data_IF_161436712862
#
_entry.id   IF_161436712862
#
_cell.length_a   1.000
_cell.length_b   1.000
_cell.length_c   1.000
_cell.angle_alpha   90.00
_cell.angle_beta   90.00
_cell.angle_gamma   90.00
#
_symmetry.space_group_name_H-M   'P 1'
#
loop_
_entity.id
_entity.type
_entity.pdbx_description
1 polymer ?
#
# COMPACT_ATOMS: atom_id res chain seq x y z
N UNK A 1 -15.58 33.96 0.40
CA UNK A 1 -15.17 32.07 0.30
C UNK A 1 -13.61 32.38 1.75
N UNK A 2 -13.55 31.64 2.76
CA UNK A 2 -12.60 32.02 3.64
C UNK A 2 -11.68 31.06 3.02
N UNK A 3 -10.27 31.56 3.31
CA UNK A 3 -9.13 30.83 2.54
C UNK A 3 -9.20 29.62 3.39
N UNK A 4 -9.32 29.26 4.66
CA UNK A 4 -9.51 28.25 5.57
C UNK A 4 -10.43 26.88 4.70
N UNK A 5 -11.46 27.25 3.93
CA UNK A 5 -11.79 26.56 3.97
C UNK A 5 -11.50 26.14 2.45
N UNK A 6 -11.08 26.83 1.64
CA UNK A 6 -10.12 26.61 -0.05
C UNK A 6 -9.37 25.93 0.86
N UNK A 7 -8.59 25.46 1.59
CA UNK A 7 -7.00 24.97 1.52
C UNK A 7 -7.39 23.62 1.96
N UNK A 8 -8.73 23.40 2.85
CA UNK A 8 -9.43 22.29 3.12
C UNK A 8 -10.13 21.83 2.05
N UNK A 9 -10.76 22.23 1.33
CA UNK A 9 -11.05 21.46 -0.14
C UNK A 9 -10.14 21.12 -1.15
N UNK A 10 -9.09 21.93 -1.02
CA UNK A 10 -7.75 21.30 -1.64
C UNK A 10 -6.79 20.00 -1.41
N UNK A 11 -6.77 20.46 0.66
CA UNK A 11 -6.33 19.00 0.83
C UNK A 11 -7.22 17.64 0.49
N UNK A 12 -8.73 17.86 1.02
CA UNK A 12 -9.31 16.85 1.08
C UNK A 12 -9.57 16.56 -0.79
N UNK A 13 -9.82 17.44 -1.59
CA UNK A 13 -9.50 16.85 -3.12
C UNK A 13 -8.05 16.03 -3.45
N UNK A 14 -6.65 16.62 -2.96
CA UNK A 14 -5.82 15.88 -3.44
C UNK A 14 -5.98 14.45 -2.40
N UNK A 15 -6.41 14.46 -1.27
CA UNK A 15 -5.96 12.81 -0.10
C UNK A 15 -7.30 12.14 -1.06
N UNK A 16 -8.19 12.70 -1.66
CA UNK A 16 -9.61 11.66 -2.63
C UNK A 16 -8.82 10.94 -4.22
N UNK A 17 -8.29 11.75 -4.42
CA UNK A 17 -6.91 11.43 -5.60
C UNK A 17 -6.30 9.95 -5.42
N UNK A 18 -5.49 11.08 -4.66
CA UNK A 18 -4.45 9.45 -3.89
C UNK A 18 -5.30 8.06 -3.72
N UNK A 19 -6.20 8.32 -2.73
CA UNK A 19 -7.08 7.30 -2.64
C UNK A 19 -7.60 6.00 -3.28
N UNK A 20 -8.33 7.02 -4.64
CA UNK A 20 -8.64 6.61 -5.87
C UNK A 20 -7.93 5.59 -6.82
N UNK A 21 -6.80 6.49 -6.99
CA UNK A 21 -5.29 5.86 -7.59
C UNK A 21 -4.55 5.07 -6.69
N UNK A 22 -4.78 4.24 -5.44
CA UNK A 22 -4.38 3.56 -4.63
C UNK A 22 -4.94 2.84 -4.78
N UNK A 23 -6.95 2.93 -4.97
CA UNK A 23 -6.91 1.32 -5.04
C UNK A 23 -7.15 0.69 -6.01
N UNK A 24 -7.30 1.75 -7.52
CA UNK A 24 -6.83 1.04 -8.81
C UNK A 24 -6.02 -0.47 -8.78
N UNK A 25 -4.72 -0.05 -8.29
CA UNK A 25 -3.64 -1.43 -8.44
C UNK A 25 -3.78 -2.47 -7.88
N UNK A 26 -4.39 -2.46 -6.88
CA UNK A 26 -4.40 -3.91 -6.20
C UNK A 26 -6.07 -4.52 -7.14
N UNK A 27 -6.93 -3.49 -7.37
CA UNK A 27 -8.06 -4.41 -8.30
C UNK A 27 -7.53 -4.99 -9.33
N UNK A 28 -6.51 -4.00 -10.36
CA UNK A 28 -6.56 -4.21 -11.40
C UNK A 28 -5.31 -5.21 -11.46
N UNK A 29 -4.86 -5.52 -10.72
CA UNK A 29 -3.81 -6.98 -10.17
C UNK A 29 -4.61 -8.09 -9.73
N UNK A 30 -5.48 -8.06 -9.34
CA UNK A 30 -6.60 -9.43 -9.09
C UNK A 30 -7.09 -9.46 -10.10
N UNK A 31 -7.57 -8.53 -10.66
CA UNK A 31 -8.26 -8.59 -11.96
C UNK A 31 -7.63 -9.37 -13.69
N UNK A 32 -6.46 -8.85 -13.25
CA UNK A 32 -5.41 -9.31 -14.52
C UNK A 32 -4.96 -10.81 -13.99
N UNK A 33 -4.80 -11.55 -12.56
CA UNK A 33 -4.52 -12.64 -12.23
C UNK A 33 -5.55 -13.56 -12.53
N UNK A 34 -7.20 -12.78 -11.95
CA UNK A 34 -7.99 -14.11 -12.29
C UNK A 34 -8.30 -14.16 -14.09
N UNK A 35 -8.02 -13.12 -14.98
CA UNK A 35 -8.20 -13.06 -16.21
C UNK A 35 -7.18 -14.24 -16.82
N UNK A 36 -5.84 -14.24 -16.39
CA UNK A 36 -5.12 -15.31 -16.34
C UNK A 36 -5.04 -16.46 -16.29
N UNK A 37 -5.80 -16.76 -15.02
CA UNK A 37 -5.86 -18.18 -14.79
C UNK A 37 -7.15 -18.77 -15.60
N UNK A 38 -8.04 -17.70 -16.00
CA UNK A 38 -9.16 -18.24 -16.88
C UNK A 38 -8.75 -18.38 -18.64
N UNK A 39 -7.63 -17.93 -18.60
CA UNK A 39 -6.99 -18.00 -20.26
C UNK A 39 -6.26 -19.26 -20.14
N UNK A 40 -5.85 -20.06 -18.81
CA UNK A 40 -4.54 -21.01 -18.49
C UNK A 40 -5.60 -21.97 -18.54
N UNK A 41 -6.86 -21.92 -18.00
CA UNK A 41 -7.67 -23.40 -17.40
C UNK A 41 -9.06 -23.03 -18.47
N UNK A 42 -9.35 -22.41 -19.02
CA UNK A 42 -10.46 -22.28 -20.49
C UNK A 42 -9.81 -21.32 -21.41
N UNK A 43 -8.93 -21.75 -22.34
CA UNK A 43 -8.35 -20.76 -23.45
C UNK A 43 -9.27 -20.96 -24.13
N UNK A 44 -9.14 -19.21 -24.90
CA UNK A 44 -10.18 -19.48 -26.21
C UNK A 44 -9.32 -19.29 -27.51
N UNK A 45 -9.62 -20.09 -28.41
CA UNK A 45 -9.10 -20.45 -29.54
C UNK A 45 -9.01 -18.99 -30.56
N UNK A 46 -7.55 -19.42 -30.27
CA UNK A 46 -6.20 -18.03 -30.91
C UNK A 46 -5.89 -17.18 -30.02
N UNK A 47 -6.44 -17.17 -28.78
CA UNK A 47 -6.02 -15.95 -28.15
C UNK A 47 -4.52 -15.54 -27.42
N UNK A 48 -3.95 -16.85 -27.66
CA UNK A 48 -2.70 -16.71 -26.68
C UNK A 48 -2.26 -15.47 -26.54
N UNK A 49 -1.81 -14.80 -27.65
CA UNK A 49 -1.37 -13.21 -27.07
C UNK A 49 -1.92 -12.72 -26.61
N UNK A 50 -3.50 -12.52 -25.96
CA UNK A 50 -3.97 -11.97 -25.02
C UNK A 50 -3.54 -12.39 -23.62
N UNK A 51 -3.22 -13.72 -23.61
CA UNK A 51 -2.53 -14.28 -21.97
C UNK A 51 -1.38 -13.60 -22.16
N UNK A 52 -0.30 -13.91 -22.90
CA UNK A 52 1.06 -13.32 -22.40
C UNK A 52 1.14 -11.90 -22.86
N UNK A 53 -0.01 -11.10 -23.20
CA UNK A 53 0.20 -9.73 -22.90
C UNK A 53 -0.68 -9.49 -21.28
N UNK A 54 -1.54 -10.47 -21.31
CA UNK A 54 -1.82 -10.03 -19.21
C UNK A 54 -0.84 -10.46 -18.52
N UNK A 55 -0.01 -11.50 -18.66
CA UNK A 55 1.35 -11.84 -18.21
C UNK A 55 2.28 -10.61 -17.81
N UNK A 56 2.36 -10.24 -18.98
CA UNK A 56 3.39 -9.02 -19.20
C UNK A 56 3.06 -7.78 -18.39
N UNK A 57 1.67 -7.29 -18.46
CA UNK A 57 1.20 -6.16 -17.53
C UNK A 57 1.38 -6.40 -16.52
N UNK A 58 0.64 -8.08 -15.81
CA UNK A 58 0.99 -8.30 -14.61
C UNK A 58 2.29 -8.30 -13.92
N UNK A 59 3.58 -8.75 -14.77
CA UNK A 59 4.88 -8.54 -14.60
C UNK A 59 4.93 -7.08 -14.33
N UNK A 60 4.83 -6.18 -15.10
CA UNK A 60 5.02 -4.75 -15.01
C UNK A 60 4.57 -4.18 -13.99
N UNK A 61 3.00 -4.44 -13.66
CA UNK A 61 2.75 -3.98 -12.61
C UNK A 61 3.59 -4.15 -10.84
N UNK A 62 3.99 -5.59 -11.11
CA UNK A 62 4.35 -5.76 -10.02
C UNK A 62 5.74 -5.40 -9.29
N UNK A 63 6.41 -5.34 -10.79
CA UNK A 63 7.57 -4.49 -10.76
C UNK A 63 7.58 -3.18 -9.86
N UNK A 64 6.52 -2.55 -10.67
CA UNK A 64 6.51 -1.20 -10.42
C UNK A 64 6.19 -1.09 -8.42
N UNK A 65 5.36 -1.89 -8.26
CA UNK A 65 4.66 -2.31 -6.80
C UNK A 65 6.39 -2.30 -6.09
N UNK A 66 6.92 -3.01 -6.41
CA UNK A 66 8.22 -3.52 -5.67
C UNK A 66 8.78 -1.86 -5.39
N UNK A 67 9.19 -1.45 -6.73
CA UNK A 67 9.82 0.00 -6.75
C UNK A 67 9.37 0.84 -5.66
N UNK A 68 8.11 1.10 -5.78
CA UNK A 68 7.54 2.00 -4.67
C UNK A 68 7.46 1.15 -3.11
N UNK A 69 7.54 0.12 -2.95
CA UNK A 69 8.04 -0.13 -1.45
C UNK A 69 9.40 -0.11 -1.18
N UNK A 70 10.06 -0.35 -1.72
CA UNK A 70 11.65 -0.01 -2.06
C UNK A 70 11.69 1.59 -1.64
N UNK A 71 11.42 2.53 -2.25
CA UNK A 71 11.32 4.07 -2.01
C UNK A 71 10.43 4.47 -0.39
N UNK A 72 9.53 3.61 -0.18
CA UNK A 72 8.70 3.69 1.41
C UNK A 72 7.45 4.34 0.67
N UNK A 73 7.28 4.03 -0.41
CA UNK A 73 6.15 4.99 -0.39
C UNK A 73 4.70 4.43 0.12
N UNK A 74 4.44 5.31 1.47
CA UNK A 74 3.36 5.17 2.15
C UNK A 74 1.91 5.11 1.81
N UNK A 75 1.60 5.23 0.91
CA UNK A 75 0.76 4.84 -0.08
C UNK A 75 0.20 3.94 -0.87
N UNK A 76 1.67 3.12 -1.15
CA UNK A 76 1.70 1.77 -1.49
C UNK A 76 1.34 0.73 -0.40
N UNK A 77 1.85 0.86 0.54
CA UNK A 77 2.05 0.05 2.00
C UNK A 77 0.67 -0.68 2.36
N UNK A 78 -0.61 -0.29 2.22
CA UNK A 78 -2.24 -1.04 2.58
C UNK A 78 -2.05 -1.96 1.13
N UNK A 79 -2.00 -1.69 -0.11
CA UNK A 79 -2.36 -2.01 -1.38
C UNK A 79 -1.37 -3.23 -0.80
N UNK A 80 -0.73 -3.40 -1.22
CA UNK A 80 1.19 -4.65 -1.15
C UNK A 80 0.50 -5.08 -0.14
N UNK A 81 0.09 -4.69 1.29
CA UNK A 81 -0.45 -5.65 2.30
C UNK A 81 -1.97 -6.69 1.44
N UNK A 82 -2.29 -5.98 1.23
CA UNK A 82 -3.95 -6.81 0.72
C UNK A 82 -3.18 -7.95 -0.19
N UNK A 83 -2.40 -7.89 -1.16
CA UNK A 83 -1.96 -8.33 -1.93
C UNK A 83 -1.24 -9.52 -1.47
N UNK A 84 -0.52 -9.38 -0.50
CA UNK A 84 0.82 -9.89 -0.27
C UNK A 84 -0.04 -11.19 0.46
N UNK A 85 -1.23 -10.77 1.72
CA UNK A 85 -2.11 -11.55 2.77
C UNK A 85 -3.09 -12.35 1.71
N UNK A 86 -3.05 -12.27 0.41
CA UNK A 86 -3.92 -13.26 -0.30
C UNK A 86 -3.26 -14.18 -1.42
N UNK A 87 -1.74 -14.07 -1.00
CA UNK A 87 -0.68 -15.56 -1.23
C UNK A 87 -1.03 -15.36 -3.03
N UNK A 88 -0.98 -13.97 -3.85
CA UNK A 88 -1.25 -13.98 -5.29
C UNK A 88 -0.02 -13.60 -5.81
N UNK A 89 0.24 -13.62 -6.77
CA UNK A 89 -0.39 -14.52 -7.93
C UNK A 89 -1.10 -15.51 -7.71
N UNK A 90 -2.55 -16.02 -8.07
CA UNK A 90 -2.67 -17.14 -8.30
C UNK A 90 -2.40 -18.45 -9.41
N UNK A 91 -2.07 -17.50 -10.25
CA UNK A 91 -2.04 -18.35 -11.64
C UNK A 91 -0.42 -18.65 -11.81
N UNK A 92 0.38 -18.21 -11.19
CA UNK A 92 2.05 -19.34 -10.80
C UNK A 92 1.60 -20.46 -10.21
N UNK A 93 0.32 -20.82 -9.37
CA UNK A 93 0.48 -21.99 -9.13
C UNK A 93 -0.38 -22.66 -9.57
N UNK A 94 -0.69 -22.01 -10.63
CA UNK A 94 -1.96 -23.42 -11.65
C UNK A 94 -0.95 -24.04 -12.47
N UNK A 95 -1.50 -25.33 -12.97
CA UNK A 95 -0.47 -25.91 -14.07
C UNK A 95 -0.82 -25.37 -15.03
N UNK A 96 0.35 -25.34 -15.82
CA UNK A 96 0.40 -24.85 -17.45
C UNK A 96 -0.05 -26.59 -18.31
N UNK A 97 -1.15 -26.57 -18.91
CA UNK A 97 -1.24 -27.73 -19.75
C UNK A 97 -1.64 -27.50 -21.02
N UNK A 98 0.08 -28.03 -21.54
CA UNK A 98 0.71 -27.26 -22.74
C UNK A 98 -0.30 -28.01 -24.04
N UNK A 99 -0.84 -29.48 -23.80
CA UNK A 99 -1.43 -29.80 -24.88
C UNK A 99 -2.85 -29.15 -24.93
N UNK A 100 -3.33 -28.80 -23.95
CA UNK A 100 -4.62 -27.61 -23.93
C UNK A 100 -4.33 -26.58 -24.89
N UNK A 101 -3.11 -25.78 -24.21
CA UNK A 101 -2.40 -24.49 -24.69
C UNK A 101 -2.27 -24.69 -26.50
N UNK A 102 -1.52 -25.85 -26.66
CA UNK A 102 -0.80 -25.90 -27.54
C UNK A 102 -2.44 -26.45 -28.89
N UNK A 103 -3.24 -26.71 -28.15
CA UNK A 103 -4.12 -26.91 -29.92
C UNK A 103 -5.04 -25.89 -29.50
N UNK A 104 -5.81 -25.14 -28.30
CA UNK A 104 -6.27 -24.10 -28.51
C UNK A 104 -5.55 -22.99 -28.80
N UNK A 105 -4.44 -22.71 -28.80
CA UNK A 105 -3.84 -21.00 -29.34
C UNK A 105 -2.83 -21.59 -30.30
N UNK A 106 -3.12 -22.90 -31.36
CA UNK A 106 -1.94 -22.98 -31.86
C UNK A 106 -0.65 -22.93 -31.89
N UNK A 107 -0.20 -23.30 -30.23
CA UNK A 107 1.27 -22.79 -30.31
C UNK A 107 2.03 -23.65 -30.45
N UNK A 108 3.46 -23.39 -30.53
CA UNK A 108 4.30 -24.29 -30.72
C UNK A 108 5.50 -24.68 -29.37
N UNK A 109 6.55 -25.30 -29.28
CA UNK A 109 7.33 -25.52 -28.38
C UNK A 109 7.63 -24.62 -27.46
N UNK A 110 8.10 -23.13 -28.16
CA UNK A 110 8.50 -21.91 -28.00
C UNK A 110 7.47 -20.99 -27.34
N UNK A 111 6.53 -20.83 -27.81
CA UNK A 111 5.46 -20.06 -26.76
C UNK A 111 5.44 -20.60 -25.47
N UNK A 112 4.89 -21.73 -25.43
CA UNK A 112 4.59 -22.79 -24.05
C UNK A 112 5.75 -22.70 -23.53
N UNK A 113 7.47 -22.92 -23.87
CA UNK A 113 8.79 -22.71 -22.96
C UNK A 113 8.28 -21.09 -22.28
N UNK A 114 7.80 -20.02 -23.53
CA UNK A 114 8.18 -18.77 -22.84
C UNK A 114 7.04 -18.30 -21.86
N UNK A 115 6.02 -19.17 -22.01
CA UNK A 115 4.71 -18.18 -20.68
C UNK A 115 5.25 -19.71 -19.44
N UNK A 116 5.90 -20.77 -19.56
CA UNK A 116 6.31 -21.28 -18.20
C UNK A 116 7.31 -20.31 -17.45
N UNK A 117 8.43 -19.59 -18.96
CA UNK A 117 9.76 -19.09 -18.27
C UNK A 117 8.82 -17.76 -16.89
N UNK A 118 8.13 -17.39 -18.16
CA UNK A 118 7.48 -16.18 -17.68
C UNK A 118 6.39 -16.42 -15.88
N UNK A 119 6.17 -17.13 -16.02
CA UNK A 119 5.20 -17.66 -14.84
C UNK A 119 6.23 -18.05 -13.68
N UNK A 120 7.76 -18.59 -13.74
CA UNK A 120 8.60 -17.95 -13.32
C UNK A 120 9.36 -17.16 -12.53
N UNK A 121 9.15 -16.45 -13.64
CA UNK A 121 9.76 -14.95 -13.38
C UNK A 121 8.91 -14.15 -12.79
N UNK A 122 7.52 -14.34 -12.75
CA UNK A 122 6.90 -13.54 -12.10
C UNK A 122 6.31 -14.07 -10.91
N UNK A 123 6.72 -15.36 -10.33
CA UNK A 123 7.22 -15.95 -9.23
C UNK A 123 7.94 -15.48 -8.28
N UNK A 124 9.51 -15.63 -8.88
CA UNK A 124 10.65 -14.89 -8.39
C UNK A 124 10.69 -13.63 -7.38
N UNK A 125 9.90 -12.76 -8.65
CA UNK A 125 9.87 -11.37 -8.66
C UNK A 125 8.70 -11.15 -7.41
N UNK A 126 7.70 -11.99 -7.18
CA UNK A 126 6.80 -11.95 -6.14
C UNK A 126 7.61 -12.43 -5.09
N UNK A 127 8.54 -13.36 -4.83
CA UNK A 127 8.90 -13.78 -3.53
C UNK A 127 9.71 -12.68 -2.95
N UNK A 128 10.58 -12.01 -4.18
CA UNK A 128 11.45 -10.99 -3.60
C UNK A 128 10.67 -9.73 -3.37
N UNK A 129 9.33 -9.23 -3.86
CA UNK A 129 8.47 -8.30 -3.73
C UNK A 129 7.88 -8.21 -2.24
N UNK A 130 7.47 -9.68 -1.73
CA UNK A 130 7.20 -9.83 -0.49
C UNK A 130 8.13 -9.75 0.44
N UNK A 131 9.02 -9.87 -0.13
CA UNK A 131 10.68 -9.62 0.99
C UNK A 131 10.89 -8.28 1.24
N UNK A 132 11.02 -7.35 0.47
CA UNK A 132 10.78 -5.87 0.33
C UNK A 132 10.06 -5.46 1.18
N UNK A 133 8.26 -6.14 0.92
CA UNK A 133 7.62 -5.55 1.95
C UNK A 133 7.74 -5.59 3.34
N UNK A 134 7.85 -7.13 3.55
CA UNK A 134 8.27 -7.28 5.10
C UNK A 134 9.66 -6.42 5.50
N UNK A 135 10.71 -6.21 4.81
CA UNK A 135 11.57 -5.55 5.63
C UNK A 135 10.71 -4.03 5.83
N UNK A 136 10.74 -3.60 4.37
CA UNK A 136 9.70 -2.27 4.97
C UNK A 136 8.87 -2.48 5.97
N UNK A 137 8.08 -2.87 5.91
CA UNK A 137 6.91 -2.65 7.36
C UNK A 137 7.71 -2.95 8.78
N UNK A 138 8.95 -3.43 8.94
CA UNK A 138 9.67 -3.71 9.92
C UNK A 138 10.16 -2.56 10.05
N UNK A 139 10.88 -1.86 9.00
CA UNK A 139 11.53 -0.54 9.63
C UNK A 139 10.45 0.79 9.99
N UNK A 140 9.32 0.36 9.10
CA UNK A 140 8.27 1.70 9.68
C UNK A 140 8.00 1.79 10.78
N UNK A 141 7.87 0.27 11.50
CA UNK A 141 7.09 -0.35 12.51
C UNK A 141 8.04 0.84 13.76
N UNK A 142 9.45 0.42 13.76
CA UNK A 142 10.62 0.35 14.09
C UNK A 142 11.01 2.22 14.45
N UNK A 143 10.66 2.84 13.45
CA UNK A 143 10.84 4.36 13.30
C UNK A 143 9.70 4.66 14.17
N UNK A 144 8.36 4.21 13.88
CA UNK A 144 7.70 4.38 14.80
C UNK A 144 7.62 4.05 16.53
N UNK A 145 8.40 2.99 16.65
CA UNK A 145 8.25 2.71 18.27
C UNK A 145 9.87 3.83 18.53
N UNK A 146 10.59 4.21 18.02
CA UNK A 146 11.43 5.28 18.21
C UNK A 146 10.93 6.31 18.66
N UNK A 147 10.34 7.24 17.63
CA UNK A 147 9.52 8.56 18.00
C UNK A 147 8.37 8.28 18.71
N UNK A 148 7.67 7.56 19.31
CA UNK A 148 7.26 7.29 20.63
C UNK A 148 7.86 7.51 21.62
N UNK A 149 9.20 6.92 21.64
CA UNK A 149 10.26 6.78 22.71
C UNK A 149 10.45 7.99 23.05
N UNK A 150 11.17 8.72 21.81
CA UNK A 150 11.57 10.01 21.98
C UNK A 150 10.74 11.02 22.46
N UNK A 151 9.28 10.79 22.26
CA UNK A 151 8.48 12.02 22.62
C UNK A 151 7.77 11.53 24.44
N UNK A 152 7.96 10.39 24.21
CA UNK A 152 7.72 10.14 26.00
C UNK A 152 9.02 10.78 26.99
N UNK A 153 10.32 10.35 26.33
CA UNK A 153 11.17 11.45 27.14
C UNK A 153 11.27 12.64 27.31
N UNK A 154 10.88 13.03 26.08
CA UNK A 154 10.53 14.73 26.09
C UNK A 154 9.09 15.03 27.26
N UNK A 155 8.52 13.96 27.23
CA UNK A 155 6.85 14.40 28.28
C UNK A 155 7.23 13.99 29.62
N UNK A 156 7.95 12.75 29.92
CA UNK A 156 8.61 12.97 31.28
C UNK A 156 9.51 13.77 31.64
N UNK A 157 10.57 14.50 30.51
CA UNK A 157 11.58 15.27 31.30
C UNK A 157 10.84 16.89 31.33
N UNK A 158 9.68 16.91 30.70
CA UNK A 158 8.97 17.81 31.44
C UNK A 158 8.01 17.85 32.17
N UNK A 159 7.04 16.73 32.48
CA UNK A 159 6.28 16.09 33.84
C UNK A 159 7.24 16.43 34.89
N UNK A 160 8.68 15.91 34.74
CA UNK A 160 9.55 15.91 35.81
C UNK A 160 10.03 17.26 35.84
N UNK A 161 10.41 17.99 35.17
CA UNK A 161 10.19 19.30 35.53
C UNK A 161 9.32 19.93 36.26
N UNK A 162 7.55 19.72 35.93
CA UNK A 162 6.43 20.47 36.55
C UNK A 162 6.51 19.65 37.89
N UNK A 163 7.09 18.42 38.27
CA UNK A 163 6.89 18.10 39.26
C UNK A 163 8.16 18.55 40.65
N UNK A 164 9.30 18.70 39.86
CA UNK A 164 9.88 18.52 40.84
C UNK A 164 9.90 20.95 40.87
N UNK A 165 9.03 21.64 40.98
CA UNK A 165 8.41 22.71 41.08
C UNK A 165 7.11 22.61 41.85
N UNK A 166 7.10 21.97 43.19
CA UNK A 166 6.12 22.15 44.00
C UNK A 166 5.47 23.36 43.78
N UNK A 167 4.66 23.49 42.91
CA UNK A 167 4.04 24.72 42.82
C UNK A 167 2.61 24.46 43.98
N UNK A 168 2.30 25.28 44.59
CA UNK A 168 1.69 25.22 45.62
C UNK A 168 0.17 25.29 44.68
N UNK A 169 -0.62 24.44 45.35
CA UNK A 169 -1.90 23.93 44.70
C UNK A 169 -2.42 25.45 45.34
N UNK A 170 -2.80 26.47 44.33
CA UNK A 170 -3.45 27.59 44.43
C UNK A 170 -5.08 27.10 45.05
N UNK A 171 -4.70 27.21 46.25
CA UNK A 171 -6.23 27.10 47.03
C UNK A 171 -7.42 27.70 46.62
N UNK A 172 -8.05 27.61 45.98
CA UNK A 172 -9.37 28.30 44.81
C UNK A 172 -9.82 28.95 46.08
N UNK A 173 -9.91 29.94 46.18
CA UNK A 173 -10.48 31.34 46.62
C UNK A 173 -10.45 32.60 46.04
N UNK A 174 -10.68 32.45 44.33
CA UNK A 174 -10.84 34.14 44.02
C UNK A 174 -11.53 33.90 42.38
N UNK A 175 -12.88 33.65 42.79
CA UNK A 175 -14.01 34.10 41.50
C UNK A 175 -13.61 35.84 40.80
N UNK A 176 -12.32 36.12 41.18
CA UNK A 176 -12.69 37.58 40.51
C UNK A 176 -11.17 37.51 40.20
N UNK A 177 -11.35 37.05 38.27
CA UNK A 177 -10.70 38.55 37.45
C UNK A 177 -11.13 37.98 36.24
N UNK A 178 -12.00 36.95 35.96
CA UNK A 178 -11.62 36.09 34.76
C UNK A 178 -13.42 36.56 34.34
N UNK A 179 -13.98 37.49 34.87
CA UNK A 179 -15.40 38.61 34.24
C UNK A 179 -14.93 39.97 33.20
N UNK A 180 -13.72 40.03 33.20
CA UNK A 180 -13.50 41.29 32.73
C UNK A 180 -12.82 41.08 30.99
N UNK A 181 -12.20 40.10 30.64
CA UNK A 181 -12.28 39.55 28.87
C UNK A 181 -13.38 39.37 28.48
N UNK A 182 -14.59 39.98 29.00
CA UNK A 182 -16.08 39.79 27.65
C UNK A 182 -16.23 41.06 27.30
N UNK A 183 -15.49 42.72 27.53
CA UNK A 183 -15.89 44.36 27.07
C UNK A 183 -14.50 44.65 26.31
N UNK A 184 -13.85 44.09 25.00
CA UNK A 184 -12.95 44.51 24.52
C UNK A 184 -13.12 44.29 23.12
N UNK A 185 -14.38 44.15 22.54
CA UNK A 185 -14.76 43.89 20.70
C UNK A 185 -16.23 44.33 21.02
N UNK A 186 -16.67 45.35 21.22
CA UNK A 186 -17.40 46.32 20.99
C UNK A 186 -16.92 47.80 21.55
#
# INVERSE_FOLDING_TARGET
>A
MNKVHFLIMVLLINSYSCIKLVNEVYQRMTSLDESIRKMLVDPVFGKGNNLTASMHYYMKALYEIRKEIRIGNKEIMPQAEKLFQMDRPGFVLDRINETLLTKMYLWEGEEIKYVKEMSEEVHELWVTAKRDYNSRKAYDIKEAEMMKNSNFTEQDKVQDWWDKWDIPELDTDEDIQLKNFKILFD
#
